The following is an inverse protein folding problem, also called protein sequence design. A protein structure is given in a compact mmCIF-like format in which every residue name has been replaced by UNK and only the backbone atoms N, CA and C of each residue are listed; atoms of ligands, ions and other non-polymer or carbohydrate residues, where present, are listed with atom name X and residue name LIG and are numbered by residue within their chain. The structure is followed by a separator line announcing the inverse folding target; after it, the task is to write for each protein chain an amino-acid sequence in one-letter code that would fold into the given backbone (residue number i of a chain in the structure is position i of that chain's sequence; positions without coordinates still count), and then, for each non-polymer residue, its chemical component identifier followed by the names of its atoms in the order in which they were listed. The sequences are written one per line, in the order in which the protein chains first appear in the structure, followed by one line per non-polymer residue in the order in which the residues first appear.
data_IF_052645117564
#
_entry.id   IF_052645117564
#
_cell.length_a   1.000
_cell.length_b   1.000
_cell.length_c   1.000
_cell.angle_alpha   90.00
_cell.angle_beta   90.00
_cell.angle_gamma   90.00
#
_symmetry.space_group_name_H-M   'P 1'
#
loop_
_entity.id
_entity.type
_entity.pdbx_description
1 polymer ?
#
# COMPACT_ATOMS: atom_id res chain seq x y z
N UNK A 1 -1.47 9.54 21.70
CA UNK A 1 -0.12 10.60 21.31
C UNK A 1 0.65 10.02 19.84
N UNK A 2 0.63 10.85 19.00
CA UNK A 2 1.45 10.59 17.33
C UNK A 2 2.82 9.88 18.60
N UNK A 3 3.48 9.20 18.66
CA UNK A 3 4.84 8.71 18.71
C UNK A 3 5.50 9.19 17.18
N UNK A 4 5.52 10.24 16.90
CA UNK A 4 6.54 10.49 16.55
C UNK A 4 8.10 9.99 16.03
N UNK A 5 8.08 9.40 15.50
CA UNK A 5 9.39 8.71 15.33
C UNK A 5 10.30 9.74 14.95
N UNK A 6 11.12 10.24 15.41
CA UNK A 6 12.18 10.99 15.75
C UNK A 6 13.27 10.98 14.62
N UNK A 7 13.39 12.07 13.80
CA UNK A 7 13.88 12.22 12.47
C UNK A 7 15.20 11.22 12.50
N UNK A 8 15.56 11.59 13.88
CA UNK A 8 17.17 11.34 14.12
C UNK A 8 17.02 9.84 14.02
N UNK A 9 15.94 8.56 14.78
CA UNK A 9 15.72 7.32 15.08
C UNK A 9 16.07 6.63 13.33
N UNK A 10 15.64 7.19 12.55
CA UNK A 10 15.87 7.15 11.09
C UNK A 10 16.85 7.29 10.40
N UNK A 11 17.61 8.44 10.85
CA UNK A 11 18.69 8.67 9.65
C UNK A 11 19.84 8.29 9.63
N UNK A 12 20.10 7.24 10.54
CA UNK A 12 20.70 5.98 10.41
C UNK A 12 20.33 4.40 10.74
N UNK A 13 20.47 3.95 10.18
CA UNK A 13 20.00 2.22 10.23
C UNK A 13 21.24 1.63 9.89
N UNK A 14 21.15 0.00 10.84
CA UNK A 14 22.41 -0.39 10.56
C UNK A 14 22.03 -1.71 10.74
N UNK A 15 22.40 -2.37 9.59
CA UNK A 15 21.56 -4.07 8.96
C UNK A 15 22.81 -4.72 8.76
N UNK A 16 22.55 -6.02 8.92
CA UNK A 16 23.51 -7.22 8.46
C UNK A 16 23.04 -7.69 6.94
N UNK A 17 24.39 -7.71 6.07
CA UNK A 17 23.74 -8.54 4.83
C UNK A 17 25.35 -9.43 5.00
N UNK A 18 24.58 -10.61 5.02
CA UNK A 18 25.88 -11.84 4.54
C UNK A 18 26.86 -11.75 5.49
N UNK A 19 26.59 -11.53 6.51
CA UNK A 19 26.97 -11.33 7.99
C UNK A 19 28.06 -10.54 8.25
N UNK A 20 27.62 -9.51 6.84
CA UNK A 20 28.88 -7.85 7.19
C UNK A 20 28.08 -6.66 8.02
N UNK A 21 28.44 -5.85 8.75
CA UNK A 21 27.11 -4.67 9.13
C UNK A 21 27.75 -3.74 8.36
N UNK A 22 26.12 -3.15 7.77
CA UNK A 22 26.05 -1.80 6.66
C UNK A 22 25.20 -1.15 7.14
N UNK A 23 25.69 0.30 7.25
CA UNK A 23 24.99 1.80 7.92
C UNK A 23 23.96 2.24 6.74
N UNK A 24 23.36 2.52 6.78
CA UNK A 24 22.29 3.58 5.78
C UNK A 24 22.88 5.31 6.45
N UNK A 25 22.47 6.01 6.19
CA UNK A 25 22.36 7.34 5.79
C UNK A 25 21.50 8.10 5.14
N UNK A 26 20.24 8.19 5.84
CA UNK A 26 19.10 7.93 5.05
C UNK A 26 18.96 9.86 4.72
N UNK A 27 19.89 10.43 5.26
CA UNK A 27 19.55 11.92 4.98
C UNK A 27 20.54 12.69 4.18
N UNK A 28 21.71 12.18 4.22
CA UNK A 28 22.52 11.84 3.48
C UNK A 28 22.79 10.85 1.95
N UNK A 29 21.90 10.12 1.78
CA UNK A 29 21.39 9.25 0.38
C UNK A 29 22.46 7.69 0.55
N UNK A 30 23.31 7.86 1.68
CA UNK A 30 24.34 6.93 1.75
C UNK A 30 24.83 6.29 2.48
N UNK A 31 25.84 4.83 1.88
CA UNK A 31 25.86 3.47 2.30
C UNK A 31 27.16 3.41 3.07
N UNK A 32 27.57 2.74 4.14
CA UNK A 32 29.13 2.18 4.08
C UNK A 32 28.55 0.82 4.45
N UNK A 33 29.94 0.14 4.26
CA UNK A 33 30.24 -1.52 5.27
C UNK A 33 31.09 -1.27 6.17
N UNK A 34 30.63 -1.78 7.67
CA UNK A 34 31.46 -1.60 8.18
C UNK A 34 31.82 -0.09 8.93
N UNK A 35 33.32 0.04 8.66
CA UNK A 35 34.12 1.35 9.01
C UNK A 35 34.19 2.11 8.10
N UNK A 36 34.16 1.59 6.72
CA UNK A 36 34.46 2.05 5.66
C UNK A 36 33.92 3.89 5.39
N UNK A 37 33.81 4.54 4.15
CA UNK A 37 33.81 5.73 3.49
C UNK A 37 32.12 5.21 3.46
N UNK A 38 31.29 6.30 3.59
CA UNK A 38 30.37 6.65 3.00
C UNK A 38 30.31 6.35 1.48
N UNK A 39 28.92 5.98 0.81
CA UNK A 39 29.06 5.86 -0.51
C UNK A 39 27.65 6.37 -0.74
N UNK A 40 27.71 7.51 -1.41
CA UNK A 40 26.28 7.96 -2.03
C UNK A 40 25.39 6.95 -2.80
N UNK A 41 24.09 6.56 -2.68
CA UNK A 41 23.26 5.90 -3.12
C UNK A 41 22.96 6.76 -4.25
N UNK A 42 23.70 6.56 -5.89
CA UNK A 42 23.23 7.27 -7.06
C UNK A 42 22.98 5.94 -8.00
N UNK A 43 22.87 6.75 -8.99
CA UNK A 43 22.58 5.74 -10.17
C UNK A 43 24.40 5.65 -10.62
N UNK A 44 25.34 6.34 -10.19
CA UNK A 44 26.62 6.50 -10.85
C UNK A 44 27.27 5.34 -9.85
N UNK A 45 27.00 5.28 -9.08
CA UNK A 45 27.40 4.49 -7.67
C UNK A 45 27.20 3.03 -7.76
N UNK A 46 25.81 2.35 -7.98
CA UNK A 46 25.08 1.56 -7.94
C UNK A 46 25.20 0.74 -9.18
N UNK A 47 26.21 0.16 -9.14
CA UNK A 47 26.13 -0.97 -10.62
C UNK A 47 24.60 -2.19 -10.45
N UNK A 48 24.19 -2.41 -11.44
CA UNK A 48 23.00 -3.45 -11.37
C UNK A 48 23.67 -3.69 -12.18
N UNK A 49 22.64 -5.29 -12.54
CA UNK A 49 23.11 -6.20 -13.50
C UNK A 49 22.42 -5.60 -14.82
N UNK A 50 22.82 -5.64 -15.55
CA UNK A 50 21.70 -5.07 -17.08
C UNK A 50 20.41 -5.47 -17.22
N UNK A 51 20.42 -6.98 -17.05
CA UNK A 51 19.33 -8.01 -17.25
C UNK A 51 18.45 -8.00 -15.67
N UNK A 52 18.64 -7.71 -14.42
CA UNK A 52 18.32 -7.70 -13.69
C UNK A 52 17.04 -6.86 -13.27
N UNK A 53 15.90 -7.69 -13.21
CA UNK A 53 14.67 -7.10 -12.60
C UNK A 53 14.68 -6.72 -11.36
N UNK A 54 15.44 -7.14 -10.27
CA UNK A 54 15.75 -7.19 -8.62
C UNK A 54 17.08 -5.83 -8.34
N UNK A 55 16.82 -4.86 -9.33
CA UNK A 55 17.46 -3.28 -8.72
C UNK A 55 17.09 -3.10 -7.50
N UNK A 56 17.60 -3.20 -6.67
CA UNK A 56 17.46 -1.78 -5.00
C UNK A 56 17.81 -0.68 -5.62
N UNK A 57 16.16 -0.45 -5.48
CA UNK A 57 16.00 1.63 -5.73
C UNK A 57 15.26 1.78 -6.88
N UNK A 58 14.42 2.33 -6.40
CA UNK A 58 13.32 3.42 -7.78
C UNK A 58 14.40 3.70 -8.84
N UNK A 59 14.29 2.80 -9.77
CA UNK A 59 14.35 3.41 -11.35
C UNK A 59 13.44 4.37 -11.68
N UNK A 60 12.07 4.25 -11.72
CA UNK A 60 10.98 5.04 -12.02
C UNK A 60 9.71 5.01 -10.90
N UNK A 61 8.59 5.79 -11.07
CA UNK A 61 7.87 5.92 -10.41
C UNK A 61 5.85 5.43 -11.14
N UNK A 62 5.68 4.97 -10.52
CA UNK A 62 4.63 4.10 -10.99
C UNK A 62 3.44 5.36 -10.53
N UNK A 63 2.43 6.41 -11.22
CA UNK A 63 1.63 7.04 -10.04
C UNK A 63 0.05 6.26 -10.25
N UNK A 64 -0.33 6.69 -9.38
CA UNK A 64 -1.88 6.03 -9.01
C UNK A 64 -3.00 6.92 -8.45
N UNK A 65 -4.13 6.66 -8.21
CA UNK A 65 -5.09 7.67 -7.38
C UNK A 65 -6.25 6.91 -7.51
N UNK A 66 -7.28 7.17 -6.45
CA UNK A 66 -8.53 6.10 -6.48
C UNK A 66 -9.73 7.03 -5.87
N UNK A 67 -10.54 6.70 -6.56
CA UNK A 67 -11.78 7.86 -5.80
C UNK A 67 -12.90 6.43 -5.42
N UNK A 68 -13.35 7.31 -4.46
CA UNK A 68 -14.90 5.42 -3.82
C UNK A 68 -15.42 6.36 -3.39
N UNK A 69 -16.91 5.84 -3.45
CA UNK A 69 -18.14 6.36 -3.33
C UNK A 69 -18.80 5.12 -2.59
N UNK A 70 -18.76 5.42 -1.00
CA UNK A 70 -19.54 4.68 -0.45
C UNK A 70 -20.69 4.65 1.02
N UNK A 71 -21.67 4.01 0.66
CA UNK A 71 -22.69 4.04 1.64
C UNK A 71 -22.83 3.26 3.42
N UNK A 72 -23.41 3.73 4.12
CA UNK A 72 -23.28 3.74 5.42
C UNK A 72 -24.74 3.75 5.52
N UNK A 73 -25.01 2.39 6.50
CA UNK A 73 -26.37 2.01 7.36
C UNK A 73 -26.33 2.65 8.69
N UNK A 74 -26.97 4.03 8.80
CA UNK A 74 -27.05 4.48 9.95
C UNK A 74 -27.67 3.69 11.08
N UNK A 75 -28.18 3.06 11.09
CA UNK A 75 -28.59 1.96 12.34
C UNK A 75 -27.81 0.67 12.39
N UNK A 76 -26.81 0.17 11.38
CA UNK A 76 -26.04 -1.15 11.89
C UNK A 76 -24.52 -0.27 11.73
N UNK A 77 -24.05 0.34 11.28
CA UNK A 77 -22.91 0.96 10.85
C UNK A 77 -22.02 -0.25 9.74
N UNK A 78 -23.19 -0.57 9.00
CA UNK A 78 -22.78 -1.46 7.64
C UNK A 78 -22.04 -0.59 6.59
N UNK A 79 -21.33 -0.64 6.07
CA UNK A 79 -19.98 0.02 5.26
C UNK A 79 -19.97 -0.85 3.53
N UNK A 80 -21.11 0.00 2.73
CA UNK A 80 -20.78 -0.45 1.50
C UNK A 80 -20.22 0.01 0.19
N UNK A 81 -19.18 -0.29 -0.35
CA UNK A 81 -18.18 0.46 -1.34
C UNK A 81 -19.65 0.48 -2.34
N UNK A 82 -19.79 1.42 -3.23
CA UNK A 82 -21.07 1.77 -3.96
C UNK A 82 -20.66 1.87 -5.14
N UNK A 83 -19.49 2.51 -5.43
CA UNK A 83 -18.58 2.62 -6.92
C UNK A 83 -17.35 2.75 -6.43
N UNK A 84 -16.46 2.55 -7.34
CA UNK A 84 -14.76 2.83 -7.51
C UNK A 84 -14.54 3.45 -8.55
N UNK A 85 -13.95 4.27 -8.17
CA UNK A 85 -12.20 4.88 -9.85
C UNK A 85 -11.37 4.55 -9.76
N UNK A 86 -10.29 4.18 -9.99
CA UNK A 86 -9.06 3.95 -9.96
C UNK A 86 -8.34 4.42 -11.12
N UNK A 87 -6.97 5.02 -11.33
CA UNK A 87 -6.38 5.98 -12.52
C UNK A 87 -5.27 5.22 -12.03
N UNK A 88 -4.37 4.77 -12.87
CA UNK A 88 -3.01 4.67 -13.07
C UNK A 88 -2.25 4.86 -14.18
N UNK A 89 -0.93 4.88 -13.94
CA UNK A 89 0.36 5.14 -14.68
C UNK A 89 1.16 4.24 -15.02
N UNK A 90 1.51 3.19 -15.88
CA UNK A 90 2.53 2.05 -15.44
C UNK A 90 3.36 2.22 -16.61
N UNK A 91 3.64 3.13 -17.42
CA UNK A 91 4.67 3.43 -18.53
C UNK A 91 3.51 2.58 -19.73
N UNK A 92 4.58 1.92 -20.39
CA UNK A 92 3.97 1.36 -21.81
C UNK A 92 3.62 -0.38 -21.39
N UNK A 93 2.08 -0.22 -21.00
CA UNK A 93 1.54 -1.44 -20.36
C UNK A 93 1.67 -2.71 -21.77
N UNK A 94 2.71 -3.40 -21.61
CA UNK A 94 2.73 -4.48 -22.73
C UNK A 94 1.72 -5.41 -22.29
N UNK A 95 0.29 -5.67 -21.70
CA UNK A 95 -0.45 -6.28 -21.65
C UNK A 95 -1.46 -5.63 -21.03
N UNK A 96 -2.43 -4.60 -21.40
CA UNK A 96 -3.58 -3.92 -21.11
C UNK A 96 -4.14 -4.76 -19.93
N UNK A 97 -4.63 -6.00 -20.18
CA UNK A 97 -6.10 -6.61 -19.23
C UNK A 97 -5.15 -7.21 -18.06
N UNK A 98 -3.81 -7.45 -18.20
CA UNK A 98 -3.24 -7.84 -16.75
C UNK A 98 -3.23 -6.87 -16.56
N UNK A 99 -2.80 -6.08 -16.53
CA UNK A 99 -2.41 -4.47 -16.02
C UNK A 99 -4.46 -3.96 -15.20
N UNK A 100 -5.40 -3.88 -15.83
CA UNK A 100 -6.03 -3.66 -15.54
C UNK A 100 -6.69 -5.14 -14.09
N UNK A 101 -6.43 -6.57 -14.47
CA UNK A 101 -6.37 -7.58 -13.33
C UNK A 101 -5.69 -7.00 -12.46
N UNK A 102 -4.57 -6.73 -12.06
CA UNK A 102 -3.56 -6.68 -11.72
C UNK A 102 -4.31 -5.37 -10.65
N UNK A 103 -4.49 -4.14 -10.94
CA UNK A 103 -5.28 -3.27 -9.98
C UNK A 103 -6.58 -3.40 -9.62
N UNK A 104 -7.26 -4.33 -10.53
CA UNK A 104 -8.53 -4.87 -9.67
C UNK A 104 -8.38 -6.04 -8.41
N UNK A 105 -7.21 -6.72 -8.45
CA UNK A 105 -6.57 -7.13 -7.29
C UNK A 105 -5.91 -6.20 -5.94
N UNK A 106 -5.25 -5.47 -6.14
CA UNK A 106 -4.84 -4.18 -5.82
C UNK A 106 -5.80 -3.16 -4.89
N UNK A 107 -6.74 -2.95 -5.40
CA UNK A 107 -8.43 -2.16 -4.93
C UNK A 107 -8.59 -3.41 -3.83
N UNK A 108 -8.82 -4.52 -4.10
CA UNK A 108 -9.13 -5.53 -3.37
C UNK A 108 -8.55 -6.16 -2.10
N UNK A 109 -7.08 -5.76 -2.43
CA UNK A 109 -6.45 -5.60 -0.98
C UNK A 109 -6.47 -4.44 0.04
N UNK A 110 -6.54 -4.03 -0.77
CA UNK A 110 -6.59 -2.37 0.06
C UNK A 110 -7.92 -2.32 0.69
N UNK A 111 -8.81 -2.90 0.07
CA UNK A 111 -10.70 -2.75 0.91
C UNK A 111 -9.81 -3.78 2.13
N UNK A 112 -9.49 -4.85 1.95
CA UNK A 112 -8.98 -6.02 3.18
C UNK A 112 -8.56 -5.02 4.20
N UNK A 113 -7.39 -4.18 4.00
CA UNK A 113 -6.48 -3.93 4.62
C UNK A 113 -7.08 -2.98 5.42
N UNK A 114 -8.16 -1.89 4.80
CA UNK A 114 -8.70 -0.77 5.32
C UNK A 114 -9.91 -1.38 6.36
N UNK A 115 -10.70 -2.02 5.76
CA UNK A 115 -11.92 -2.94 6.43
C UNK A 115 -11.89 -3.98 7.55
N UNK A 116 -11.11 -4.99 7.00
CA UNK A 116 -11.43 -6.55 7.41
C UNK A 116 -10.05 -7.02 8.32
N UNK A 117 -9.25 -6.83 7.45
CA UNK A 117 -7.67 -8.01 8.02
C UNK A 117 -7.29 -7.33 9.10
N UNK A 118 -7.03 -8.22 9.94
CA UNK A 118 -5.96 -8.07 11.56
C UNK A 118 -5.65 -9.33 11.77
N UNK A 119 -3.89 -9.07 12.08
CA UNK A 119 -3.47 -9.85 11.91
C UNK A 119 -2.80 -9.75 13.69
N UNK A 120 -3.06 -10.05 14.87
CA UNK A 120 -2.54 -9.58 15.88
C UNK A 120 -1.70 -10.15 16.25
N UNK A 121 0.17 -10.15 16.17
CA UNK A 121 1.13 -10.80 15.92
C UNK A 121 1.01 -11.60 17.64
N UNK A 122 0.20 -11.27 18.35
CA UNK A 122 0.62 -11.67 19.86
C UNK A 122 -0.16 -12.65 20.59
N UNK A 123 -1.14 -12.69 22.04
CA UNK A 123 -2.03 -13.00 22.87
C UNK A 123 -2.91 -13.42 22.11
N UNK A 124 -3.75 -13.15 21.02
CA UNK A 124 -4.76 -13.53 20.51
C UNK A 124 -4.61 -14.17 18.89
N UNK A 125 -3.67 -13.76 18.44
CA UNK A 125 -2.75 -14.04 17.04
C UNK A 125 -2.24 -15.20 16.33
N UNK A 126 -1.13 -15.38 15.34
CA UNK A 126 -0.91 -16.52 15.18
C UNK A 126 0.47 -17.32 15.97
N UNK A 127 0.42 -16.89 17.18
CA UNK A 127 1.36 -17.39 18.05
C UNK A 127 0.61 -18.12 19.12
N UNK A 128 -0.14 -17.83 19.24
CA UNK A 128 -1.24 -18.02 20.33
C UNK A 128 -1.92 -20.00 19.57
N UNK A 129 -1.07 -20.35 18.16
CA UNK A 129 -1.45 -21.80 17.71
C UNK A 129 -3.22 -22.08 17.57
N UNK A 130 -3.99 -21.05 17.73
CA UNK A 130 -5.36 -20.75 17.19
C UNK A 130 -5.71 -20.25 16.40
N UNK A 131 -4.95 -19.68 15.97
CA UNK A 131 -5.20 -18.93 14.31
C UNK A 131 -5.29 -20.11 12.88
N UNK A 132 -6.01 -19.87 12.25
CA UNK A 132 -6.48 -20.22 11.11
C UNK A 132 -7.12 -19.22 9.94
N UNK A 133 -7.12 -19.30 8.67
CA UNK A 133 -7.93 -18.87 7.41
C UNK A 133 -9.11 -18.75 7.58
N UNK A 134 -9.84 -18.83 8.57
CA UNK A 134 -11.61 -18.86 8.73
C UNK A 134 -11.62 -17.18 10.32
N UNK A 135 -10.40 -17.24 10.48
CA UNK A 135 -10.20 -16.51 11.73
C UNK A 135 -9.17 -14.92 10.62
N UNK A 136 -8.59 -14.80 10.10
CA UNK A 136 -8.19 -14.16 9.01
C UNK A 136 -9.03 -13.44 7.89
N UNK A 137 -9.84 -12.53 7.84
CA UNK A 137 -10.54 -11.85 6.91
C UNK A 137 -9.87 -11.36 5.96
N UNK A 138 -10.17 -11.87 4.57
CA UNK A 138 -9.60 -11.18 3.48
C UNK A 138 -11.01 -10.99 2.55
N UNK A 139 -10.84 -9.54 1.62
CA UNK A 139 -11.98 -9.40 0.88
C UNK A 139 -12.22 -10.16 -0.16
N UNK A 140 -13.86 -10.51 0.01
CA UNK A 140 -14.34 -11.25 -0.48
C UNK A 140 -15.14 -10.41 -2.02
N UNK A 141 -15.38 -10.99 -2.94
CA UNK A 141 -16.41 -10.38 -4.41
C UNK A 141 -17.25 -9.63 -3.89
N UNK A 142 -18.15 -10.19 -2.53
CA UNK A 142 -19.39 -9.53 -2.10
C UNK A 142 -19.07 -8.15 -1.38
N UNK A 143 -17.59 -7.82 -1.14
CA UNK A 143 -17.36 -6.75 -0.63
C UNK A 143 -16.84 -5.50 -1.56
N UNK A 144 -16.57 -6.17 -2.30
CA UNK A 144 -16.26 -5.02 -3.64
C UNK A 144 -17.21 -4.50 -4.45
N UNK A 145 -17.44 -3.27 -5.24
CA UNK A 145 -18.26 -3.18 -6.34
C UNK A 145 -17.63 -3.19 -7.42
N UNK A 146 -18.05 -4.95 -7.79
CA UNK A 146 -17.33 -5.37 -9.00
C UNK A 146 -17.87 -5.17 -10.36
N UNK A 147 -18.98 -4.30 -10.13
CA UNK A 147 -19.47 -4.21 -11.30
C UNK A 147 -19.55 -2.80 -11.57
N UNK A 148 -18.93 -2.09 -10.62
CA UNK A 148 -19.06 -0.49 -10.87
C UNK A 148 -17.61 0.26 -9.99
N UNK A 149 -16.60 -0.94 -10.68
CA UNK A 149 -15.07 -0.70 -10.43
C UNK A 149 -14.53 -0.20 -12.04
N UNK A 150 -14.45 1.07 -11.91
CA UNK A 150 -13.41 1.70 -12.86
C UNK A 150 -12.01 1.54 -12.60
N UNK A 151 -11.41 0.69 -13.79
CA UNK A 151 -9.95 1.01 -13.91
C UNK A 151 -9.51 1.89 -14.64
N UNK A 152 -8.86 3.02 -15.28
CA UNK A 152 -7.86 3.47 -16.61
C UNK A 152 -6.98 3.47 -16.35
N UNK A 153 -6.15 3.04 -16.84
CA UNK A 153 -4.69 2.88 -17.25
C UNK A 153 -4.14 4.05 -18.31
N UNK A 154 -3.43 5.08 -17.79
CA UNK A 154 -3.32 6.38 -19.02
C UNK A 154 -2.24 5.61 -19.80
N UNK A 155 -2.43 6.41 -20.67
CA UNK A 155 -1.22 6.20 -21.69
C UNK A 155 0.34 6.85 -21.11
N UNK A 156 1.35 6.56 -21.45
CA UNK A 156 2.83 6.72 -21.15
C UNK A 156 2.75 8.34 -21.23
N UNK A 157 3.53 9.14 -20.60
CA UNK A 157 3.95 10.48 -20.72
C UNK A 157 4.53 10.54 -21.97
N UNK A 158 5.53 9.82 -21.81
CA UNK A 158 6.59 9.61 -23.11
C UNK A 158 6.28 8.54 -23.88
N UNK A 159 6.08 8.74 -25.01
CA UNK A 159 5.99 7.53 -25.80
C UNK A 159 7.11 6.01 -26.10
N UNK A 160 8.47 6.76 -25.58
CA UNK A 160 9.67 5.86 -25.35
C UNK A 160 10.18 5.28 -23.87
N UNK A 161 8.87 5.71 -22.82
CA UNK A 161 8.96 4.95 -21.16
C UNK A 161 8.98 3.79 -21.49
N UNK A 162 9.45 3.28 -20.70
CA UNK A 162 9.59 1.64 -20.32
C UNK A 162 8.58 1.26 -19.70
N UNK A 163 8.23 -0.46 -19.69
CA UNK A 163 7.12 -0.46 -18.75
C UNK A 163 7.69 -0.20 -17.52
N UNK A 164 7.09 0.12 -16.14
CA UNK A 164 6.64 0.33 -14.85
C UNK A 164 6.58 -1.37 -14.21
N UNK A 165 7.21 -1.74 -13.32
CA UNK A 165 6.47 -2.20 -12.26
C UNK A 165 4.80 -1.93 -11.65
N UNK A 166 4.03 -2.82 -11.45
CA UNK A 166 2.62 -2.65 -11.21
C UNK A 166 2.28 -3.36 -10.30
N UNK A 167 2.99 -4.27 -9.45
CA UNK A 167 2.49 -5.30 -8.82
C UNK A 167 1.15 -5.18 -7.56
N UNK A 168 1.58 -4.08 -6.91
CA UNK A 168 0.66 -3.30 -5.36
C UNK A 168 0.25 -2.09 -5.74
N UNK A 169 0.61 -1.41 -6.81
CA UNK A 169 0.60 0.46 -7.31
C UNK A 169 -0.99 0.79 -6.37
N UNK A 170 -1.81 0.20 -7.29
CA UNK A 170 -3.11 0.44 -6.67
C UNK A 170 -3.72 0.30 -5.62
N UNK A 171 -2.89 -1.15 -4.94
CA UNK A 171 -3.54 -1.04 -3.31
C UNK A 171 -3.49 0.49 -2.45
N UNK A 172 -2.13 0.95 -2.69
CA UNK A 172 -1.91 2.35 -1.75
C UNK A 172 -2.63 3.10 -1.58
N UNK A 173 -3.60 4.19 -3.06
CA UNK A 173 -4.60 5.14 -3.07
C UNK A 173 -6.18 4.13 -1.89
N UNK A 174 -6.35 3.02 -1.98
CA UNK A 174 -7.18 2.74 -1.62
C UNK A 174 -7.90 3.00 -0.36
N UNK A 175 -6.89 2.29 0.57
CA UNK A 175 -7.01 2.23 1.96
C UNK A 175 -6.60 4.08 2.09
N UNK A 176 -6.60 5.29 2.01
CA UNK A 176 -6.86 6.87 2.65
C UNK A 176 -7.84 6.97 1.67
N UNK A 177 -8.52 6.89 0.43
CA UNK A 177 -9.71 6.72 -0.36
C UNK A 177 -11.04 6.55 0.62
N UNK A 178 -10.60 5.11 1.14
CA UNK A 178 -12.06 4.34 2.15
C UNK A 178 -12.01 5.66 3.73
N UNK A 179 -11.00 5.63 4.40
CA UNK A 179 -10.37 6.16 5.14
C UNK A 179 -10.94 7.53 5.27
N UNK A 180 -10.81 8.34 4.02
CA UNK A 180 -12.00 9.89 3.77
C UNK A 180 -12.80 10.23 3.21
N UNK A 181 -13.75 8.78 2.69
CA UNK A 181 -14.94 8.59 2.30
C UNK A 181 -15.85 8.02 3.90
N UNK A 182 -15.17 7.42 4.51
CA UNK A 182 -15.70 7.60 5.76
C UNK A 182 -15.53 8.78 6.68
N UNK A 183 -14.69 9.51 7.17
CA UNK A 183 -14.32 10.80 7.43
C UNK A 183 -15.35 11.76 6.91
N UNK A 184 -15.69 11.88 5.59
CA UNK A 184 -16.61 13.18 4.84
C UNK A 184 -18.36 12.23 5.75
N UNK A 185 -18.36 10.94 5.49
CA UNK A 185 -19.68 10.40 5.45
C UNK A 185 -20.11 10.66 6.90
N UNK A 186 -19.24 10.65 7.90
CA UNK A 186 -19.46 10.94 9.53
C UNK A 186 -19.30 11.86 10.22
N UNK A 187 -18.36 12.63 10.14
CA UNK A 187 -17.26 13.45 10.86
C UNK A 187 -16.23 12.93 11.36
N UNK A 188 -15.45 11.97 11.37
CA UNK A 188 -15.05 11.07 12.32
C UNK A 188 -13.68 10.85 11.39
N UNK A 189 -12.32 11.06 11.82
CA UNK A 189 -11.30 10.48 11.15
C UNK A 189 -10.44 9.23 11.85
N UNK A 190 -11.07 8.31 11.71
CA UNK A 190 -10.25 7.31 12.59
C UNK A 190 -8.63 6.91 11.77
N UNK A 191 -7.84 6.83 12.51
CA UNK A 191 -6.36 6.51 12.51
C UNK A 191 -5.64 4.92 13.08
N UNK A 192 -6.73 4.06 13.49
CA UNK A 192 -6.01 2.79 13.54
C UNK A 192 -6.93 1.82 12.07
N UNK A 193 -6.40 0.83 11.76
CA UNK A 193 -6.93 -0.41 10.71
C UNK A 193 -7.01 -1.78 11.97
N UNK A 194 -8.00 -2.56 11.12
CA UNK A 194 -8.94 -2.01 10.21
C UNK A 194 -9.91 -1.07 10.64
N UNK A 195 -10.71 -0.28 9.95
CA UNK A 195 -11.87 0.25 10.58
C UNK A 195 -13.22 -0.53 10.41
N UNK A 196 -13.46 -1.23 11.82
CA UNK A 196 -14.64 -2.27 11.68
C UNK A 196 -16.14 -1.45 11.85
N UNK A 197 -17.09 -2.67 11.30
CA UNK A 197 -18.36 -1.95 11.63
C UNK A 197 -19.03 -1.17 12.62
N UNK A 198 -18.56 -1.84 13.64
CA UNK A 198 -18.94 -1.46 15.52
C UNK A 198 -17.98 -0.05 15.52
N UNK A 199 -16.37 0.15 15.23
CA UNK A 199 -16.41 1.97 15.17
C UNK A 199 -17.15 2.68 14.39
N UNK A 200 -17.55 1.97 13.17
CA UNK A 200 -18.54 2.74 12.27
C UNK A 200 -19.84 3.52 12.82
N UNK A 201 -20.32 2.49 13.60
CA UNK A 201 -21.05 2.53 14.58
C UNK A 201 -21.38 3.56 15.51
N UNK A 202 -20.14 3.23 16.30
CA UNK A 202 -19.78 3.68 17.57
C UNK A 202 -19.96 5.64 17.23
N UNK A 203 -19.44 6.16 15.94
CA UNK A 203 -19.29 7.51 15.53
C UNK A 203 -20.40 7.85 14.95
N UNK A 204 -21.52 7.52 14.94
CA UNK A 204 -22.46 7.73 13.76
C UNK A 204 -23.63 8.01 14.62
N UNK A 205 -24.37 9.30 14.87
CA UNK A 205 -24.82 10.45 16.06
C UNK A 205 -26.41 9.60 15.13
#
# INVERSE_FOLDING_TARGET
MAHGFSRWAWARATFAVGGQPWTADIDALAVRRGTGKFVRIDRSNVKFPPASLNQSGPTYTAQCGTLVRIEIDRATGALRIAKAYSVLECGQALVPEIVVGQAQGGFAMGVGYALLENLPPYEDGPGNGKWNLGQYLVARGSDLPLHDLEIEVLPPVNPAEHPKGMAEVNMIPVVPALLNAICDATGHRFRSLPVTQAMIKGVLK
#
